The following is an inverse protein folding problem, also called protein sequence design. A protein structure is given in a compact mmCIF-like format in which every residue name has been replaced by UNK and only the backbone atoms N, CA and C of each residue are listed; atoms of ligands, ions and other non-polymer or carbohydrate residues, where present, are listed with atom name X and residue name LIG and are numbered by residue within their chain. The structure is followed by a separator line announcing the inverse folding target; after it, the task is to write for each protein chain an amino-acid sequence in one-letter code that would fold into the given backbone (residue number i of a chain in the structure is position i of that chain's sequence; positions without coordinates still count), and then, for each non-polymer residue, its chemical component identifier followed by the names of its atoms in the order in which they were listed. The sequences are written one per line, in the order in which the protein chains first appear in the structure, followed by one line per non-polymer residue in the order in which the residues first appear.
data_IF_649858624990
#
_entry.id   IF_649858624990
#
_cell.length_a   1.000
_cell.length_b   1.000
_cell.length_c   1.000
_cell.angle_alpha   90.00
_cell.angle_beta   90.00
_cell.angle_gamma   90.00
#
_symmetry.space_group_name_H-M   'P 1'
#
loop_
_entity.id
_entity.type
_entity.pdbx_description
1 polymer ?
#
# COMPACT_ATOMS: atom_id res chain seq x y z
N UNK A 1 32.20 25.49 -3.60
CA UNK A 1 31.64 24.79 -2.52
C UNK A 1 30.31 24.67 -2.59
N UNK A 2 29.56 23.96 -3.18
CA UNK A 2 28.01 23.90 -3.60
C UNK A 2 27.30 22.88 -1.81
N UNK A 3 26.91 23.68 -1.08
CA UNK A 3 26.65 23.04 0.13
C UNK A 3 25.61 21.86 -0.44
N UNK A 4 25.21 20.70 -0.55
CA UNK A 4 23.98 19.96 -0.57
C UNK A 4 23.15 20.42 0.59
N UNK A 5 22.08 20.93 0.31
CA UNK A 5 21.22 20.82 1.08
C UNK A 5 20.51 19.93 1.26
N UNK A 6 20.65 19.24 2.73
CA UNK A 6 20.01 18.33 3.45
C UNK A 6 18.42 18.44 3.68
N UNK A 7 17.49 18.52 2.47
CA UNK A 7 16.29 18.41 2.42
C UNK A 7 15.73 16.97 3.06
N UNK A 8 14.58 17.15 4.02
CA UNK A 8 14.20 16.33 4.70
C UNK A 8 12.85 15.42 3.18
N UNK A 9 12.91 14.20 2.94
CA UNK A 9 12.40 13.15 2.28
C UNK A 9 10.93 13.13 3.23
N UNK A 10 9.73 13.95 3.13
CA UNK A 10 8.68 13.74 3.60
C UNK A 10 8.30 12.24 3.66
N UNK A 11 7.87 11.67 1.99
CA UNK A 11 7.42 10.78 2.19
C UNK A 11 7.90 9.52 2.49
N UNK A 12 8.80 9.33 2.89
CA UNK A 12 10.20 8.24 3.53
C UNK A 12 10.28 8.36 5.08
N UNK A 13 9.19 9.26 5.48
CA UNK A 13 9.27 9.92 7.72
C UNK A 13 8.95 8.83 8.11
N UNK A 14 9.51 8.57 9.66
CA UNK A 14 9.36 7.31 10.53
C UNK A 14 9.28 6.39 9.85
N UNK A 15 9.88 5.85 8.61
CA UNK A 15 10.42 4.55 7.69
C UNK A 15 11.62 4.46 7.77
N UNK A 16 12.21 2.66 7.71
CA UNK A 16 13.22 2.55 7.48
C UNK A 16 14.05 2.72 6.32
N UNK A 17 15.36 3.56 5.36
CA UNK A 17 15.46 4.23 4.84
C UNK A 17 15.53 3.05 3.38
N UNK A 18 15.63 1.55 3.87
CA UNK A 18 15.27 0.33 2.79
C UNK A 18 13.84 0.43 2.16
N UNK A 19 12.90 0.72 2.99
CA UNK A 19 11.73 0.22 2.70
C UNK A 19 10.67 1.69 1.80
N UNK A 20 11.70 2.85 1.72
CA UNK A 20 11.47 3.41 0.43
C UNK A 20 11.11 2.42 -0.61
N UNK A 21 12.10 2.29 -0.94
CA UNK A 21 12.44 1.39 -2.32
C UNK A 21 11.59 -0.07 -2.02
N UNK A 22 11.36 -0.68 -1.18
CA UNK A 22 10.28 -2.17 -1.45
C UNK A 22 8.63 -1.49 -1.13
N UNK A 23 8.27 -0.37 -1.15
CA UNK A 23 7.34 -0.05 -1.07
C UNK A 23 7.06 1.04 -2.33
N UNK A 24 7.81 0.60 -3.27
CA UNK A 24 7.44 1.58 -4.60
C UNK A 24 7.74 3.42 -4.26
N UNK A 25 7.82 3.73 -3.35
CA UNK A 25 7.69 5.26 -3.72
C UNK A 25 8.35 6.21 -4.44
N UNK A 26 9.43 6.05 -4.83
CA UNK A 26 10.21 6.64 -5.87
C UNK A 26 8.96 6.88 -7.10
N UNK A 27 9.03 5.88 -7.49
CA UNK A 27 8.11 5.03 -8.77
C UNK A 27 6.75 6.09 -8.47
N UNK A 28 6.37 6.20 -7.30
CA UNK A 28 4.88 6.65 -7.43
C UNK A 28 4.78 8.10 -7.13
N UNK A 29 5.71 8.44 -6.05
CA UNK A 29 6.73 9.97 -6.70
C UNK A 29 6.55 10.72 -7.88
N UNK A 30 7.24 9.55 -8.80
CA UNK A 30 7.21 9.91 -10.71
C UNK A 30 6.12 10.40 -11.16
N UNK A 31 5.04 9.53 -10.46
CA UNK A 31 3.63 9.72 -11.16
C UNK A 31 2.47 10.51 -10.25
N UNK A 32 2.81 11.16 -9.77
CA UNK A 32 1.63 11.51 -8.32
C UNK A 32 2.22 11.65 -7.57
N UNK A 33 1.68 12.80 -7.06
CA UNK A 33 1.56 13.92 -5.60
C UNK A 33 1.03 13.01 -4.31
N UNK A 34 2.38 12.79 -3.24
CA UNK A 34 1.88 11.91 -2.82
C UNK A 34 1.85 12.90 -1.57
N UNK A 35 0.48 12.69 -0.63
CA UNK A 35 0.34 13.11 0.91
C UNK A 35 -0.16 12.03 2.01
N UNK A 36 1.51 11.89 2.56
CA UNK A 36 0.66 10.25 3.68
C UNK A 36 -0.32 10.76 4.67
N UNK A 37 -0.88 9.94 4.33
CA UNK A 37 -2.02 9.79 5.73
C UNK A 37 -1.63 9.34 7.09
N UNK A 38 -1.21 10.04 7.86
CA UNK A 38 -0.85 9.71 9.11
C UNK A 38 -1.96 9.14 9.90
N UNK A 39 -1.73 7.60 10.48
CA UNK A 39 -2.34 6.80 11.22
C UNK A 39 -1.17 6.22 11.77
N UNK A 40 -1.93 5.81 13.16
CA UNK A 40 -1.17 4.71 14.02
C UNK A 40 -1.46 3.24 13.28
N UNK A 41 -0.81 3.46 11.77
CA UNK A 41 -1.13 2.37 11.33
C UNK A 41 0.15 1.20 11.54
N UNK A 42 0.43 0.45 11.31
CA UNK A 42 1.51 -0.60 11.96
C UNK A 42 2.81 -0.11 11.19
N UNK A 43 3.83 -0.05 12.04
CA UNK A 43 4.99 0.53 11.73
C UNK A 43 5.48 -0.31 9.88
N UNK A 44 4.99 -1.29 9.39
CA UNK A 44 5.20 -1.37 8.01
C UNK A 44 4.24 -1.22 6.83
N UNK A 45 3.70 -0.58 7.43
CA UNK A 45 2.13 0.05 6.72
C UNK A 45 2.15 1.38 6.39
N UNK A 46 1.64 1.79 5.12
CA UNK A 46 1.58 3.37 5.11
C UNK A 46 0.71 4.00 4.05
N UNK A 47 0.11 4.66 4.20
CA UNK A 47 -1.42 5.25 2.96
C UNK A 47 -0.92 6.52 2.58
N UNK A 48 -1.23 6.69 1.81
CA UNK A 48 -0.91 8.13 0.37
C UNK A 48 -2.32 8.49 0.37
N UNK A 49 -2.75 9.33 -0.27
CA UNK A 49 -3.40 10.34 -0.67
C UNK A 49 -2.95 10.70 -2.46
N UNK A 50 -2.84 9.94 -3.11
CA UNK A 50 -2.21 10.05 -4.24
C UNK A 50 -3.15 11.35 -5.58
N UNK A 51 -2.80 12.61 -6.00
CA UNK A 51 -3.25 12.84 -6.88
C UNK A 51 -2.45 13.28 -8.19
N UNK A 52 -2.92 13.11 -9.31
CA UNK A 52 -2.28 13.29 -10.20
C UNK A 52 -1.92 14.63 -10.44
N UNK A 53 -0.64 15.36 -10.98
CA UNK A 53 -0.52 16.57 -11.84
C UNK A 53 -1.57 16.69 -12.61
N UNK A 54 -2.02 18.42 -12.76
CA UNK A 54 -2.49 18.47 -14.02
C UNK A 54 -2.06 18.61 -15.17
N UNK A 55 -2.56 17.78 -16.11
CA UNK A 55 -2.46 17.90 -17.67
C UNK A 55 -2.77 18.48 -18.13
N UNK A 56 -2.10 19.64 -18.77
CA UNK A 56 -2.64 20.57 -19.71
C UNK A 56 -4.78 20.19 -20.19
N UNK A 57 -5.22 20.93 -19.77
CA UNK A 57 -7.00 20.89 -20.38
C UNK A 57 -7.65 20.06 -20.14
N UNK A 58 -7.14 18.67 -19.60
CA UNK A 58 -8.00 17.91 -19.18
C UNK A 58 -8.17 17.53 -17.85
N UNK A 59 -9.47 17.02 -17.93
CA UNK A 59 -9.96 16.39 -16.17
C UNK A 59 -9.21 16.06 -15.21
N UNK A 60 -8.69 16.43 -14.11
CA UNK A 60 -7.71 15.63 -13.66
C UNK A 60 -8.49 14.59 -13.11
N UNK A 61 -7.47 12.93 -13.57
CA UNK A 61 -8.22 11.72 -12.94
C UNK A 61 -8.72 12.04 -11.29
N UNK A 62 -9.42 11.01 -10.73
CA UNK A 62 -9.85 11.17 -9.18
C UNK A 62 -8.62 10.93 -8.55
N UNK A 63 -8.39 11.18 -7.94
CA UNK A 63 -7.41 10.66 -5.91
C UNK A 63 -7.55 9.53 -6.03
N UNK A 64 -6.73 8.88 -5.69
CA UNK A 64 -6.43 7.26 -5.14
C UNK A 64 -5.64 7.49 -3.82
N UNK A 65 -6.39 6.34 -3.15
CA UNK A 65 -5.57 5.80 -1.82
C UNK A 65 -4.65 5.01 -2.19
N UNK A 66 -3.46 4.92 -1.64
CA UNK A 66 -2.27 4.33 -1.80
C UNK A 66 -2.01 3.61 -0.56
N UNK A 67 -2.42 2.06 -0.46
CA UNK A 67 -1.97 1.48 1.23
C UNK A 67 -0.88 0.71 0.03
N UNK A 68 0.50 0.65 0.90
CA UNK A 68 1.49 0.27 0.84
C UNK A 68 2.19 -0.92 2.28
N UNK A 69 2.44 -2.08 2.10
CA UNK A 69 2.66 -2.78 3.38
C UNK A 69 3.66 -3.67 3.18
N UNK A 70 4.39 -3.54 3.79
CA UNK A 70 5.40 -4.87 4.17
C UNK A 70 5.02 -5.95 5.40
N UNK A 71 5.06 -7.31 4.58
CA UNK A 71 5.43 -8.15 5.45
C UNK A 71 6.19 -9.15 5.50
N UNK A 72 6.79 -9.28 6.59
CA UNK A 72 8.23 -10.11 6.95
C UNK A 72 7.98 -11.12 7.91
N UNK A 73 6.83 -11.63 8.40
CA UNK A 73 6.51 -12.92 8.98
C UNK A 73 6.79 -14.34 7.96
N UNK A 74 7.79 -14.92 8.35
CA UNK A 74 7.91 -15.92 7.74
C UNK A 74 6.81 -17.40 7.53
N UNK A 75 6.21 -17.56 6.00
CA UNK A 75 5.25 -18.79 6.40
C UNK A 75 6.47 -20.06 6.57
N UNK A 76 6.02 -21.06 7.24
CA UNK A 76 6.76 -22.14 7.36
C UNK A 76 5.78 -23.04 6.72
N UNK A 77 4.76 -23.19 6.22
CA UNK A 77 3.70 -23.86 5.49
C UNK A 77 2.37 -22.79 4.23
N UNK A 78 2.48 -23.44 3.31
CA UNK A 78 1.12 -22.82 2.45
C UNK A 78 0.50 -22.25 3.10
N UNK A 79 -0.30 -23.15 4.25
CA UNK A 79 -1.77 -22.89 5.11
C UNK A 79 -1.32 -21.51 5.67
N UNK A 80 -0.09 -21.27 6.72
CA UNK A 80 0.24 -20.02 6.84
C UNK A 80 0.42 -18.73 6.31
N UNK A 81 0.93 -18.91 5.07
CA UNK A 81 0.88 -18.23 3.92
C UNK A 81 -0.38 -17.61 3.74
N UNK A 82 -1.03 -18.36 3.20
CA UNK A 82 -2.24 -17.86 3.34
C UNK A 82 -3.33 -17.53 4.02
N UNK A 83 -3.02 -17.77 5.56
CA UNK A 83 -3.74 -17.33 6.31
C UNK A 83 -3.03 -15.38 6.90
N UNK A 84 -1.66 -15.49 6.51
CA UNK A 84 -0.98 -14.39 6.68
C UNK A 84 -1.56 -13.18 5.60
N UNK A 85 -1.45 -14.16 4.61
CA UNK A 85 -2.00 -13.00 3.40
C UNK A 85 -3.64 -12.37 3.34
N UNK A 86 -4.43 -13.45 3.58
CA UNK A 86 -5.90 -13.01 4.39
C UNK A 86 -5.94 -12.12 5.56
N UNK A 87 -5.08 -12.00 6.72
CA UNK A 87 -5.17 -11.08 7.89
C UNK A 87 -4.67 -9.51 6.98
N UNK A 88 -3.25 -10.14 6.27
CA UNK A 88 -2.55 -8.65 5.77
C UNK A 88 -3.56 -7.99 5.04
N UNK A 89 -4.72 -8.68 4.04
CA UNK A 89 -5.50 -7.88 2.80
C UNK A 89 -6.47 -7.35 3.63
N UNK A 90 -7.29 -8.51 4.72
CA UNK A 90 -8.37 -7.52 6.28
C UNK A 90 -7.72 -6.53 6.45
N UNK A 91 -6.67 -6.13 7.22
CA UNK A 91 -6.02 -4.81 7.88
C UNK A 91 -5.98 -3.64 6.75
N UNK A 92 -5.64 -4.51 5.68
CA UNK A 92 -5.19 -3.35 4.97
C UNK A 92 -6.55 -2.50 3.83
N UNK A 93 -7.52 -3.56 4.39
CA UNK A 93 -9.33 -2.94 3.75
C UNK A 93 -9.12 -1.97 4.87
N UNK A 94 -9.87 -2.68 6.30
CA UNK A 94 -10.01 -1.65 7.70
C UNK A 94 -9.47 -0.65 7.69
N UNK A 95 -7.99 -0.43 6.95
CA UNK A 95 -6.87 0.95 7.39
C UNK A 95 -7.31 1.64 6.40
N UNK A 96 -7.68 0.85 4.64
CA UNK A 96 -8.01 1.97 3.66
C UNK A 96 -9.39 2.88 4.06
N UNK A 97 -10.71 1.96 4.62
CA UNK A 97 -11.95 2.28 5.24
C UNK A 97 -11.17 3.23 6.43
N UNK A 98 -10.94 3.18 7.07
CA UNK A 98 -10.60 4.37 7.86
C UNK A 98 -9.77 5.63 7.81
N UNK A 99 -8.68 5.46 6.69
CA UNK A 99 -8.22 6.06 5.62
C UNK A 99 -9.12 6.99 4.96
N UNK A 100 -10.38 6.51 4.92
CA UNK A 100 -11.34 7.80 4.09
C UNK A 100 -11.62 8.83 5.00
N UNK A 101 -11.89 8.52 6.21
CA UNK A 101 -12.41 9.42 7.49
C UNK A 101 -11.91 10.73 7.76
N UNK A 102 -10.24 10.40 6.71
CA UNK A 102 -9.61 11.60 7.11
C UNK A 102 -10.51 12.89 6.12
N UNK A 103 -10.06 14.37 6.58
CA UNK A 103 -10.78 15.20 6.14
C UNK A 103 -10.12 15.93 5.22
N UNK A 104 -8.87 15.10 4.88
CA UNK A 104 -8.41 15.44 3.62
C UNK A 104 -8.37 14.31 2.44
N UNK A 105 -9.36 13.68 2.51
CA UNK A 105 -9.81 12.65 1.58
C UNK A 105 -11.12 12.57 1.47
N UNK A 106 -11.74 12.89 2.72
CA UNK A 106 -13.60 12.71 3.02
C UNK A 106 -13.80 14.29 1.98
N UNK A 107 -13.24 14.84 1.88
CA UNK A 107 -13.64 16.45 0.86
C UNK A 107 -13.47 16.07 -0.86
N UNK A 108 -12.93 15.20 -1.23
CA UNK A 108 -13.08 14.35 -2.35
C UNK A 108 -13.90 13.54 -3.04
N UNK A 109 -14.92 13.43 -1.81
CA UNK A 109 -15.92 12.73 -1.57
C UNK A 109 -15.97 11.01 -2.26
N UNK A 110 -16.89 9.97 -2.68
CA UNK A 110 -16.74 8.70 -2.35
C UNK A 110 -15.79 8.19 -3.74
N UNK A 111 -16.05 9.33 -4.36
CA UNK A 111 -15.15 8.87 -5.78
C UNK A 111 -13.86 8.15 -5.42
N UNK A 112 -13.29 8.33 -4.19
CA UNK A 112 -12.06 8.21 -4.58
C UNK A 112 -11.77 6.67 -3.90
N UNK A 113 -11.10 6.32 -5.24
CA UNK A 113 -10.51 4.52 -5.15
C UNK A 113 -9.35 4.07 -4.25
N UNK A 114 -9.35 2.96 -3.67
CA UNK A 114 -8.03 2.40 -2.78
C UNK A 114 -7.62 1.51 -4.00
N UNK A 115 -5.83 1.81 -3.34
CA UNK A 115 -5.00 0.39 -4.22
C UNK A 115 -4.54 -0.32 -3.04
N UNK A 116 -4.45 -1.71 -3.32
CA UNK A 116 -3.79 -2.08 -1.86
C UNK A 116 -2.34 -2.61 -2.82
N UNK A 117 -1.31 -2.04 -2.00
CA UNK A 117 0.23 -2.89 -2.63
C UNK A 117 0.96 -4.27 -1.28
N UNK A 118 0.32 -4.87 -1.06
CA UNK A 118 1.14 -6.21 -0.08
C UNK A 118 2.58 -6.53 -1.11
N UNK A 119 3.91 -6.04 0.13
CA UNK A 119 5.33 -6.86 -0.46
C UNK A 119 5.44 -7.83 0.64
N UNK A 120 5.46 -9.02 0.39
CA UNK A 120 6.01 -10.25 1.01
C UNK A 120 7.41 -10.49 0.79
N UNK A 121 8.32 -9.85 1.81
CA UNK A 121 9.81 -10.45 2.29
C UNK A 121 10.27 -11.35 2.09
N UNK A 122 9.57 -12.55 3.31
CA UNK A 122 10.25 -13.62 3.36
C UNK A 122 10.06 -15.04 1.93
N UNK A 123 11.19 -15.93 1.88
CA UNK A 123 11.04 -16.86 0.88
C UNK A 123 9.69 -17.35 1.13
N UNK A 124 8.88 -17.95 -0.09
CA UNK A 124 7.82 -18.21 0.04
C UNK A 124 8.13 -20.01 0.49
N UNK A 125 7.22 -21.01 1.71
CA UNK A 125 7.45 -22.13 2.29
C UNK A 125 7.98 -23.07 0.72
N UNK A 126 8.67 -24.00 0.60
CA UNK A 126 8.52 -24.91 -0.61
C UNK A 126 8.01 -26.32 0.19
N UNK A 127 7.53 -26.75 -1.38
CA UNK A 127 7.00 -26.43 -2.45
C UNK A 127 6.32 -25.69 -2.88
N UNK A 128 6.45 -24.07 -2.61
CA UNK A 128 5.18 -23.43 -3.43
C UNK A 128 5.56 -22.72 -4.90
N UNK A 129 4.80 -23.37 -5.70
CA UNK A 129 5.16 -22.75 -7.28
C UNK A 129 4.27 -21.64 -7.29
N UNK A 130 4.30 -20.51 -8.34
CA UNK A 130 3.95 -19.30 -8.76
C UNK A 130 2.36 -19.67 -8.46
N UNK A 131 1.65 -20.70 -9.69
CA UNK A 131 0.42 -21.01 -9.69
C UNK A 131 -0.48 -21.11 -8.06
N UNK A 132 0.51 -21.91 -7.20
CA UNK A 132 -0.47 -22.34 -6.07
C UNK A 132 -0.34 -20.83 -5.62
N UNK A 133 0.66 -19.76 -5.00
CA UNK A 133 0.94 -18.37 -4.80
C UNK A 133 -0.80 -17.78 -5.32
N UNK A 134 -0.85 -17.39 -6.66
CA UNK A 134 -2.05 -17.09 -7.58
C UNK A 134 -3.26 -17.25 -6.88
N UNK A 135 -3.60 -18.84 -6.87
CA UNK A 135 -4.58 -19.41 -6.51
C UNK A 135 -5.16 -19.02 -5.08
N UNK A 136 -4.02 -19.44 -4.10
CA UNK A 136 -4.31 -18.71 -2.67
C UNK A 136 -4.40 -17.25 -2.88
N UNK A 137 -3.99 -16.28 -3.38
CA UNK A 137 -4.09 -15.59 -3.86
C UNK A 137 -5.76 -15.10 -3.86
N UNK A 138 -6.10 -15.42 -4.93
CA UNK A 138 -7.45 -15.47 -5.35
C UNK A 138 -8.49 -16.05 -4.52
N UNK A 139 -8.09 -16.90 -3.83
CA UNK A 139 -9.19 -17.26 -2.74
C UNK A 139 -9.22 -16.46 -1.70
N UNK A 140 -8.25 -16.04 -0.72
CA UNK A 140 -8.23 -15.08 -0.06
C UNK A 140 -8.90 -13.38 -0.66
N UNK A 141 -8.74 -13.08 -1.82
CA UNK A 141 -9.57 -11.99 -2.34
C UNK A 141 -10.70 -12.52 -2.81
N UNK A 142 -11.34 -13.61 -3.15
CA UNK A 142 -12.04 -13.76 -3.27
C UNK A 142 -13.45 -14.02 -1.81
N UNK A 143 -12.87 -14.92 -1.43
CA UNK A 143 -13.28 -15.04 0.28
C UNK A 143 -13.74 -13.40 0.77
N UNK A 144 -13.22 -12.33 0.47
CA UNK A 144 -13.60 -11.31 1.08
C UNK A 144 -15.11 -10.73 -0.45
N UNK A 145 -14.53 -10.92 -0.99
CA UNK A 145 -15.55 -9.94 -1.89
C UNK A 145 -16.55 -10.84 -2.01
N UNK A 146 -16.77 -11.92 -1.79
CA UNK A 146 -17.99 -12.74 -1.49
C UNK A 146 -18.76 -12.50 -0.10
N UNK A 147 -18.22 -12.09 0.86
CA UNK A 147 -18.88 -11.25 2.40
C UNK A 147 -19.65 -10.16 1.97
N UNK A 148 -19.17 -9.43 0.66
CA UNK A 148 -19.67 -8.11 1.01
C UNK A 148 -20.72 -7.99 -0.51
#
# INVERSE_FOLDING_TARGET
VETEEWAEQTIGRDMWPSFVNLLELPRLAGAYTLHRIHKEVRPTSHIYLATSPATDGHRQPPPELLMRSLHYARAESAEQFADSLAESLLVAMEELEHARLDPRVARHGPTVTGRIFLHMVPMLPQPMEADDVMQRFKEAVNAHISQH
#
